data_IF_990958894608
#
_entry.id   IF_990958894608
#
_cell.length_a   1.000
_cell.length_b   1.000
_cell.length_c   1.000
_cell.angle_alpha   90.00
_cell.angle_beta   90.00
_cell.angle_gamma   90.00
#
_symmetry.space_group_name_H-M   'P 1'
#
loop_
_entity.id
_entity.type
_entity.pdbx_description
1 polymer ?
#
# COMPACT_ATOMS: atom_id res chain seq x y z
N UNK A 1 26.61 -41.73 -37.40
CA UNK A 1 27.98 -40.97 -36.01
C UNK A 1 28.18 -40.13 -36.79
N UNK A 2 27.42 -39.13 -36.65
CA UNK A 2 27.97 -37.34 -37.36
C UNK A 2 27.24 -36.59 -36.27
N UNK A 3 28.17 -35.61 -35.76
CA UNK A 3 27.95 -34.45 -34.56
C UNK A 3 26.68 -33.92 -35.43
N UNK A 4 25.43 -33.78 -34.65
CA UNK A 4 24.56 -32.79 -34.05
C UNK A 4 25.66 -30.78 -33.44
N UNK A 5 25.76 -30.48 -34.55
CA UNK A 5 26.17 -28.87 -33.95
C UNK A 5 25.06 -27.68 -33.60
N UNK A 6 24.36 -27.83 -32.32
CA UNK A 6 23.30 -27.22 -32.06
C UNK A 6 24.08 -25.42 -31.89
N UNK A 7 24.34 -24.80 -32.47
CA UNK A 7 24.35 -22.88 -32.77
C UNK A 7 23.28 -22.38 -31.25
N UNK A 8 24.13 -22.10 -30.73
CA UNK A 8 23.91 -20.96 -29.79
C UNK A 8 23.28 -19.76 -30.72
N UNK A 9 22.04 -19.49 -30.37
CA UNK A 9 21.76 -18.24 -30.86
C UNK A 9 20.85 -17.63 -29.68
N UNK A 10 21.75 -16.44 -29.22
CA UNK A 10 21.41 -15.53 -28.53
C UNK A 10 20.18 -14.70 -29.33
N UNK A 11 18.91 -14.72 -28.63
CA UNK A 11 17.85 -13.75 -28.59
C UNK A 11 17.91 -12.95 -27.47
N UNK A 12 18.21 -11.38 -28.19
CA UNK A 12 18.19 -10.57 -27.16
C UNK A 12 16.98 -10.45 -26.34
N UNK A 13 16.96 -9.80 -24.91
CA UNK A 13 16.10 -9.53 -24.25
C UNK A 13 15.13 -8.46 -24.86
N UNK A 14 13.96 -9.17 -24.86
CA UNK A 14 12.61 -8.25 -25.16
C UNK A 14 12.65 -7.57 -23.57
N UNK A 15 12.60 -6.26 -23.59
CA UNK A 15 12.14 -5.57 -22.93
C UNK A 15 10.76 -5.40 -22.34
N UNK A 16 10.72 -6.60 -20.97
CA UNK A 16 9.09 -6.56 -20.52
C UNK A 16 9.11 -5.21 -20.06
N UNK A 17 8.75 -3.62 -20.18
CA UNK A 17 8.11 -3.24 -19.64
C UNK A 17 7.28 -3.50 -18.75
N UNK A 18 7.38 -3.92 -17.37
CA UNK A 18 6.87 -4.39 -16.58
C UNK A 18 5.33 -3.26 -16.13
N UNK A 19 4.21 -2.97 -16.74
CA UNK A 19 3.48 -2.11 -16.14
C UNK A 19 3.11 -2.50 -14.95
N UNK A 20 3.65 -1.60 -13.93
CA UNK A 20 4.14 -1.40 -12.35
C UNK A 20 3.01 -0.79 -12.14
N UNK A 21 1.43 -1.02 -11.90
CA UNK A 21 0.57 0.17 -11.19
C UNK A 21 1.14 0.29 -9.79
N UNK A 22 1.97 1.40 -9.69
CA UNK A 22 1.61 2.04 -8.49
C UNK A 22 1.11 3.31 -9.09
N UNK A 23 -0.54 3.43 -8.66
CA UNK A 23 -1.08 4.37 -9.38
C UNK A 23 -0.28 6.05 -9.52
N UNK A 24 0.17 6.17 -8.71
CA UNK A 24 1.20 7.52 -9.14
C UNK A 24 2.51 7.48 -9.30
N UNK A 25 3.17 6.63 -9.93
CA UNK A 25 4.29 6.64 -10.66
C UNK A 25 3.99 6.60 -12.55
N UNK A 26 2.71 6.18 -12.36
CA UNK A 26 1.91 6.85 -13.98
C UNK A 26 2.05 7.92 -14.53
N UNK A 27 1.84 9.02 -13.53
CA UNK A 27 2.12 10.31 -14.12
C UNK A 27 3.24 10.89 -13.84
N UNK A 28 4.65 10.22 -13.78
CA UNK A 28 5.73 10.58 -14.26
C UNK A 28 6.11 10.88 -15.50
N UNK A 29 6.64 12.10 -16.03
CA UNK A 29 7.18 12.46 -16.81
C UNK A 29 8.50 12.78 -17.09
N UNK A 30 8.98 13.13 -15.94
CA UNK A 30 10.77 13.17 -16.02
C UNK A 30 10.96 12.46 -14.90
N UNK A 31 12.63 12.33 -14.99
CA UNK A 31 12.95 11.70 -13.61
C UNK A 31 14.92 12.05 -13.61
N UNK A 32 15.16 13.18 -13.37
CA UNK A 32 16.31 13.58 -12.34
C UNK A 32 16.97 12.89 -11.09
N UNK A 33 18.14 12.41 -11.27
CA UNK A 33 18.71 12.52 -9.87
C UNK A 33 19.26 13.69 -9.03
N UNK A 34 18.91 14.11 -8.27
CA UNK A 34 19.40 15.61 -7.33
C UNK A 34 20.19 15.09 -6.86
N UNK A 35 20.77 14.21 -6.17
CA UNK A 35 22.27 13.69 -4.77
C UNK A 35 22.21 12.56 -4.94
N UNK A 36 23.05 12.04 -4.77
CA UNK A 36 23.56 10.12 -3.97
C UNK A 36 24.07 9.50 -5.57
N UNK A 37 23.06 8.22 -5.10
CA UNK A 37 23.82 7.50 -5.96
C UNK A 37 22.30 6.78 -6.68
N UNK A 38 21.67 7.35 -7.50
CA UNK A 38 20.34 6.64 -7.66
C UNK A 38 20.45 5.93 -8.89
N UNK A 39 21.75 5.09 -9.19
CA UNK A 39 21.43 3.68 -9.53
C UNK A 39 21.50 2.45 -8.75
N UNK A 40 22.57 2.75 -8.03
CA UNK A 40 23.18 1.55 -6.83
C UNK A 40 23.95 1.96 -5.56
N UNK A 41 22.72 2.98 -4.87
CA UNK A 41 23.39 3.15 -3.49
C UNK A 41 22.09 3.95 -2.81
N UNK A 42 22.26 4.83 -2.24
CA UNK A 42 21.16 5.75 -1.66
C UNK A 42 21.10 7.51 -2.61
N UNK A 43 20.26 7.76 -2.45
CA UNK A 43 20.05 8.98 -3.66
C UNK A 43 18.49 9.34 -3.30
N UNK A 44 18.71 10.59 -4.03
CA UNK A 44 17.36 11.05 -3.97
C UNK A 44 17.17 11.72 -5.42
N UNK A 45 15.88 11.10 -6.37
CA UNK A 45 15.57 11.56 -7.68
C UNK A 45 13.76 12.41 -7.55
N UNK A 46 14.01 13.29 -7.85
CA UNK A 46 13.33 14.37 -8.77
C UNK A 46 12.37 13.32 -9.43
N UNK A 47 11.39 13.72 -9.48
CA UNK A 47 10.21 12.95 -10.68
C UNK A 47 9.10 14.37 -11.32
N UNK A 48 9.38 14.30 -12.19
CA UNK A 48 8.69 15.73 -12.87
C UNK A 48 6.67 14.91 -12.86
N UNK A 49 5.94 15.40 -12.86
CA UNK A 49 4.30 15.36 -12.77
C UNK A 49 3.55 16.35 -13.28
N UNK A 50 2.24 16.33 -13.98
CA UNK A 50 1.54 17.13 -13.98
C UNK A 50 0.97 17.96 -13.30
N UNK A 51 1.35 18.06 -11.88
CA UNK A 51 1.08 18.90 -10.17
C UNK A 51 2.37 19.27 -10.07
N UNK A 52 3.67 18.85 -10.36
CA UNK A 52 4.93 19.85 -10.08
C UNK A 52 5.83 18.60 -10.15
N UNK A 53 6.96 18.78 -9.13
CA UNK A 53 7.94 17.67 -9.04
C UNK A 53 7.80 17.04 -7.46
N UNK A 54 7.64 15.70 -7.70
CA UNK A 54 7.67 14.62 -7.02
C UNK A 54 8.91 14.19 -6.47
N UNK A 55 8.98 13.53 -5.46
CA UNK A 55 10.40 12.78 -4.93
C UNK A 55 10.68 11.37 -4.68
N UNK A 56 11.44 10.63 -4.67
CA UNK A 56 11.98 9.87 -3.92
C UNK A 56 13.44 9.84 -3.66
N UNK A 57 13.40 9.47 -1.74
CA UNK A 57 14.55 9.38 -1.32
C UNK A 57 14.69 7.72 -0.42
N UNK A 58 15.70 7.38 -0.61
CA UNK A 58 16.41 6.13 -0.26
C UNK A 58 17.25 4.84 -1.30
N UNK A 59 17.18 3.81 -1.27
CA UNK A 59 17.92 3.13 -1.64
C UNK A 59 17.74 2.87 -3.01
N UNK A 60 18.49 2.67 -3.91
CA UNK A 60 18.87 1.84 -5.46
C UNK A 60 19.41 0.98 -5.96
N UNK A 61 18.78 -0.48 -6.58
CA UNK A 61 19.39 -1.06 -7.05
C UNK A 61 18.98 -1.02 -8.29
N UNK A 62 20.04 -1.58 -9.53
CA UNK A 62 20.20 -1.27 -11.35
C UNK A 62 19.04 -0.06 -11.64
N UNK A 63 18.60 1.29 -10.90
CA UNK A 63 18.37 2.18 -10.46
C UNK A 63 16.94 2.68 -10.95
N UNK A 64 16.73 1.19 -10.17
CA UNK A 64 14.88 1.39 -9.70
C UNK A 64 15.21 1.38 -7.84
N UNK A 65 13.81 1.52 -7.76
CA UNK A 65 13.59 1.73 -5.92
C UNK A 65 13.79 0.44 -5.39
N UNK A 66 14.39 0.29 -4.51
CA UNK A 66 14.61 -1.05 -3.68
C UNK A 66 14.98 -0.39 -1.98
N UNK A 67 14.92 -1.73 -1.64
CA UNK A 67 15.39 -0.93 0.32
C UNK A 67 14.38 -0.08 1.11
N UNK A 68 14.69 0.65 2.03
CA UNK A 68 14.01 1.46 2.73
C UNK A 68 14.00 2.75 1.52
N UNK A 69 12.87 3.30 1.58
CA UNK A 69 12.99 4.56 0.75
C UNK A 69 11.46 5.61 1.24
N UNK A 70 11.17 6.81 0.61
CA UNK A 70 10.06 7.77 1.08
C UNK A 70 9.95 8.02 -0.44
N UNK A 71 8.78 8.09 -0.96
CA UNK A 71 7.86 8.22 -2.21
C UNK A 71 7.13 9.72 -1.42
N UNK A 72 7.21 10.71 -2.50
CA UNK A 72 6.16 11.73 -2.59
C UNK A 72 6.23 12.21 -3.69
N UNK A 73 4.60 12.15 -4.27
CA UNK A 73 3.73 12.55 -5.35
C UNK A 73 2.94 13.54 -5.46
N UNK A 74 3.00 14.46 -5.99
CA UNK A 74 2.12 15.95 -5.89
C UNK A 74 1.42 14.95 -6.98
N UNK A 75 -0.67 14.54 -5.96
CA UNK A 75 -1.68 14.55 -6.93
C UNK A 75 -2.65 15.54 -6.81
N UNK A 76 -2.46 17.05 -6.97
CA UNK A 76 -3.39 18.16 -7.34
C UNK A 76 -2.21 19.34 -7.02
N UNK A 77 -2.38 20.71 -6.76
CA UNK A 77 -1.79 21.68 -6.60
C UNK A 77 -1.59 21.99 -4.63
N UNK A 78 -2.33 21.25 -4.29
CA UNK A 78 -2.56 21.46 -2.72
C UNK A 78 -2.30 19.58 -2.11
N UNK A 79 -2.57 18.52 -2.69
CA UNK A 79 -2.54 17.34 -1.89
C UNK A 79 -1.37 16.57 -2.73
N UNK A 80 -0.58 15.99 -1.44
CA UNK A 80 0.43 14.55 -2.01
C UNK A 80 -0.30 13.35 -1.55
N UNK A 81 0.46 12.07 -2.65
CA UNK A 81 0.39 10.76 -2.00
C UNK A 81 1.42 10.47 -1.46
N UNK A 82 1.81 9.88 -0.48
CA UNK A 82 3.58 9.71 0.11
C UNK A 82 3.12 7.73 0.43
N UNK A 83 4.42 7.66 0.36
CA UNK A 83 5.03 5.82 0.75
C UNK A 83 5.98 6.25 1.43
N UNK A 84 5.96 5.48 2.56
CA UNK A 84 6.98 5.16 3.14
C UNK A 84 7.57 3.99 3.85
N UNK A 85 8.60 3.42 3.39
CA UNK A 85 8.79 1.87 3.39
C UNK A 85 9.68 1.08 3.20
N UNK A 86 9.22 -0.13 2.34
CA UNK A 86 10.37 -1.80 2.23
C UNK A 86 9.80 -1.33 0.36
N UNK A 87 10.90 -1.29 -0.26
CA UNK A 87 10.84 -1.67 -1.51
C UNK A 87 11.93 -2.31 -2.36
N UNK A 88 11.26 -3.59 -3.22
CA UNK A 88 12.23 -4.23 -4.07
C UNK A 88 11.08 -4.20 -5.61
N UNK A 89 12.53 -4.30 -6.25
CA UNK A 89 12.36 -4.18 -7.54
C UNK A 89 11.60 -3.02 -8.00
N UNK A 90 11.11 -1.84 -7.61
CA UNK A 90 10.87 -0.60 -7.92
C UNK A 90 9.42 -0.82 -7.51
N UNK A 91 8.80 -2.03 -6.57
CA UNK A 91 7.77 -2.47 -6.36
C UNK A 91 7.55 -2.27 -4.60
N UNK A 92 6.52 -1.25 -4.01
CA UNK A 92 6.12 -1.70 -3.06
C UNK A 92 5.70 -2.86 -2.16
N UNK A 93 6.81 -3.70 -1.35
CA UNK A 93 6.99 -4.75 -0.79
C UNK A 93 7.57 -5.25 0.45
N UNK A 94 6.70 -5.80 1.01
CA UNK A 94 6.90 -5.82 3.11
C UNK A 94 6.37 -4.57 3.46
N UNK A 95 6.63 -4.13 5.15
CA UNK A 95 6.07 -3.44 5.67
C UNK A 95 6.12 -2.28 5.31
N UNK A 96 5.24 -1.21 5.20
CA UNK A 96 5.57 0.54 4.82
C UNK A 96 3.84 0.92 5.01
N UNK A 97 4.16 2.11 5.10
CA UNK A 97 2.87 3.55 5.30
C UNK A 97 2.58 4.53 3.90
N UNK A 98 1.70 4.27 3.52
CA UNK A 98 0.82 4.70 2.46
C UNK A 98 -0.55 6.26 2.87
N UNK A 99 0.03 7.22 2.87
CA UNK A 99 -1.16 8.26 2.60
C UNK A 99 -1.63 8.53 1.09
N UNK A 100 -2.78 8.44 0.86
CA UNK A 100 -3.22 8.27 -0.66
C UNK A 100 -3.70 9.88 -1.08
N UNK A 101 -3.13 11.15 -0.22
CA UNK A 101 -3.86 12.18 -0.28
C UNK A 101 -4.89 12.90 0.11
N UNK A 102 -5.81 11.95 -0.44
CA UNK A 102 -7.50 11.70 -0.16
C UNK A 102 -7.85 11.10 1.25
N UNK A 103 -7.49 11.48 2.33
CA UNK A 103 -8.46 11.12 3.42
C UNK A 103 -8.24 9.41 3.97
N UNK A 104 -7.16 8.36 3.27
CA UNK A 104 -7.12 7.06 3.51
C UNK A 104 -5.43 7.15 4.13
N UNK A 105 -5.48 6.36 4.40
CA UNK A 105 -4.23 5.49 5.53
C UNK A 105 -4.05 4.39 5.48
N UNK A 106 -2.73 3.94 5.12
CA UNK A 106 -2.30 2.19 5.13
C UNK A 106 -1.30 2.02 6.04
N UNK A 107 -1.23 1.65 6.89
CA UNK A 107 0.03 1.12 7.50
C UNK A 107 0.29 -0.63 7.71
N UNK A 108 0.81 -1.05 7.20
CA UNK A 108 0.79 -2.70 7.20
C UNK A 108 1.99 -3.25 6.28
N UNK A 109 1.86 -4.64 5.73
CA UNK A 109 2.36 -5.11 5.09
C UNK A 109 2.17 -5.47 3.43
N UNK A 110 3.20 -5.04 2.89
CA UNK A 110 2.73 -5.16 1.15
C UNK A 110 3.35 -6.10 0.36
N UNK A 111 3.11 -6.67 -1.10
CA UNK A 111 3.59 -6.92 -1.76
C UNK A 111 3.35 -6.62 -3.27
N UNK A 112 4.29 -7.00 -4.33
CA UNK A 112 3.85 -6.33 -5.44
C UNK A 112 2.83 -4.84 -5.54
N UNK A 113 3.22 -4.08 -4.79
CA UNK A 113 2.09 -2.82 -4.83
C UNK A 113 1.03 -2.96 -4.55
N UNK A 114 0.48 -3.99 -4.11
CA UNK A 114 -0.67 -4.35 -3.45
C UNK A 114 -0.75 -4.61 -1.75
N UNK A 115 -1.61 -3.96 -0.72
CA UNK A 115 -1.75 -4.64 0.41
C UNK A 115 -1.80 -5.95 0.86
N UNK A 116 -0.97 -6.66 1.35
CA UNK A 116 -0.99 -8.04 1.85
C UNK A 116 -0.84 -8.55 3.14
N UNK A 117 -1.45 -9.47 3.71
CA UNK A 117 -1.24 -10.03 5.02
C UNK A 117 -1.88 -8.78 5.77
N UNK A 118 -1.17 -8.55 7.27
CA UNK A 118 -1.28 -7.68 8.23
C UNK A 118 -1.21 -6.84 8.02
N UNK A 119 -2.74 -5.08 8.18
CA UNK A 119 -2.21 -3.95 8.21
C UNK A 119 -3.81 -3.32 9.24
N UNK A 120 -3.67 -2.16 8.80
CA UNK A 120 -4.42 -1.17 9.50
C UNK A 120 -4.73 -0.37 8.26
N UNK A 121 -5.70 -0.14 7.99
CA UNK A 121 -6.28 0.78 6.81
C UNK A 121 -7.33 1.65 7.36
N UNK A 122 -7.09 2.72 7.55
CA UNK A 122 -7.82 4.15 8.58
C UNK A 122 -8.43 4.88 6.71
N UNK A 123 -9.79 5.40 7.51
CA UNK A 123 -10.21 5.92 6.62
C UNK A 123 -11.14 7.55 7.00
N UNK A 124 -11.29 8.78 6.41
CA UNK A 124 -12.43 9.73 6.51
C UNK A 124 -11.06 10.44 6.96
N UNK A 125 -9.94 10.80 6.90
CA UNK A 125 -8.81 10.70 7.76
C UNK A 125 -8.47 12.49 7.14
N UNK A 126 -8.63 13.74 7.80
CA UNK A 126 -8.55 14.95 7.24
C UNK A 126 -7.21 15.27 6.94
N UNK A 127 -5.88 14.65 7.67
CA UNK A 127 -4.78 15.24 7.23
C UNK A 127 -3.74 13.79 7.91
N UNK A 128 -2.57 13.52 7.36
CA UNK A 128 -1.73 12.59 8.14
C UNK A 128 -0.22 13.44 7.71
N UNK A 129 0.33 13.49 8.94
CA UNK A 129 1.42 14.09 9.22
C UNK A 129 2.46 12.58 10.03
N UNK A 130 3.70 12.60 9.24
CA UNK A 130 4.70 11.32 9.64
C UNK A 130 5.21 11.91 11.25
N UNK A 131 4.73 10.81 11.81
CA UNK A 131 5.35 10.87 13.12
C UNK A 131 4.45 11.39 14.39
N UNK A 132 3.52 11.98 13.86
CA UNK A 132 1.80 12.63 14.53
C UNK A 132 1.93 11.82 15.60
N UNK A 133 1.03 10.79 15.03
CA UNK A 133 0.59 10.01 15.87
C UNK A 133 0.65 8.56 15.62
N UNK A 134 0.68 7.75 16.92
CA UNK A 134 0.91 5.99 16.48
C UNK A 134 -0.21 5.20 15.55
N UNK A 135 -0.06 4.06 14.84
CA UNK A 135 -0.60 3.41 14.95
C UNK A 135 -1.88 2.57 15.99
N UNK A 136 -1.48 2.49 17.18
CA UNK A 136 -2.55 2.46 17.88
C UNK A 136 -3.06 3.04 18.31
N UNK A 137 -3.06 4.54 18.21
CA UNK A 137 -3.43 5.78 18.88
C UNK A 137 -4.43 6.24 17.78
N UNK A 138 -4.17 6.02 16.56
CA UNK A 138 -4.88 5.77 15.09
C UNK A 138 -5.84 4.88 15.30
N UNK A 139 -5.79 3.80 15.52
CA UNK A 139 -7.04 2.41 15.72
C UNK A 139 -7.82 2.92 16.75
N UNK A 140 -7.34 3.39 17.60
CA UNK A 140 -8.60 4.14 18.52
C UNK A 140 -9.45 4.78 18.26
N UNK A 141 -8.93 6.19 17.39
CA UNK A 141 -9.74 7.44 17.14
C UNK A 141 -9.99 8.02 15.86
N UNK A 142 -9.69 6.77 15.00
CA UNK A 142 -10.18 7.21 13.26
C UNK A 142 -11.10 5.84 12.76
N UNK A 143 -12.13 6.21 12.10
CA UNK A 143 -12.81 4.71 11.17
C UNK A 143 -12.13 3.93 10.73
N UNK A 144 -11.44 2.89 10.86
CA UNK A 144 -10.59 1.85 10.44
C UNK A 144 -10.65 0.18 10.26
N UNK A 145 -10.24 -0.41 9.20
CA UNK A 145 -10.14 -1.72 9.57
C UNK A 145 -8.44 -2.32 10.04
N UNK A 146 -8.58 -2.73 10.61
CA UNK A 146 -7.76 -3.45 11.11
C UNK A 146 -7.07 -5.06 11.26
N UNK A 147 -6.14 -5.88 10.34
CA UNK A 147 -6.69 -7.17 9.66
C UNK A 147 -5.80 -8.02 8.63
N UNK A 148 -6.45 -8.81 8.37
CA UNK A 148 -6.00 -9.30 6.78
C UNK A 148 -5.79 -8.55 5.74
N UNK A 149 -4.94 -8.75 4.84
CA UNK A 149 -5.62 -7.90 3.53
C UNK A 149 -5.04 -9.13 2.53
N UNK A 150 -5.87 -9.39 1.72
CA UNK A 150 -5.23 -10.04 0.39
C UNK A 150 -5.39 -9.37 -1.02
N UNK A 151 -4.61 -9.05 -1.60
CA UNK A 151 -4.45 -8.10 -3.38
C UNK A 151 -5.64 -6.93 -2.67
N UNK A 152 -5.30 -6.05 -1.65
CA UNK A 152 -5.50 -4.76 -1.60
C UNK A 152 -6.92 -4.72 -0.90
N UNK A 153 -7.73 -6.01 -0.52
CA UNK A 153 -9.15 -6.26 0.08
C UNK A 153 -9.30 -6.77 0.88
N UNK A 154 -9.65 -6.05 2.15
CA UNK A 154 -9.95 -7.18 3.57
C UNK A 154 -10.40 -8.12 3.63
N UNK A 155 -9.31 -9.22 4.63
CA UNK A 155 -10.01 -10.68 3.87
C UNK A 155 -9.50 -11.06 5.68
N UNK A 156 -9.94 -12.29 5.70
CA UNK A 156 -9.66 -13.36 6.90
C UNK A 156 -10.20 -13.03 7.91
N UNK A 157 -9.37 -12.40 9.13
CA UNK A 157 -10.34 -11.72 10.41
C UNK A 157 -9.61 -10.90 10.30
N UNK A 158 -10.59 -10.02 10.93
CA UNK A 158 -9.90 -8.40 11.11
C UNK A 158 -11.28 -7.78 12.35
N UNK A 159 -10.84 -6.15 12.34
CA UNK A 159 -12.08 -5.76 13.45
C UNK A 159 -11.78 -4.23 12.38
N UNK A 160 -13.38 -3.96 11.88
CA UNK A 160 -13.91 -2.46 11.42
C UNK A 160 -14.27 -2.22 12.31
N UNK A 161 -13.83 -0.72 12.67
CA UNK A 161 -13.99 0.36 13.34
C UNK A 161 -14.92 1.79 13.32
N UNK A 162 -16.54 1.68 13.73
CA UNK A 162 -16.85 3.31 13.51
C UNK A 162 -16.20 4.77 13.95
N UNK A 163 -16.72 5.72 13.45
CA UNK A 163 -16.19 6.44 14.31
C UNK A 163 -17.13 7.18 15.69
N UNK A 164 -18.35 6.22 15.61
CA UNK A 164 -18.87 6.79 16.94
C UNK A 164 -18.80 5.56 18.07
N UNK A 165 -17.85 4.73 17.94
CA UNK A 165 -16.97 3.99 19.26
C UNK A 165 -17.69 2.54 18.74
N UNK A 166 -18.53 1.81 17.61
CA UNK A 166 -18.92 0.58 16.87
C UNK A 166 -17.61 -0.06 16.71
N UNK A 167 -17.82 -1.28 17.09
CA UNK A 167 -16.87 -2.06 16.39
C UNK A 167 -17.36 -3.41 15.98
N UNK A 168 -17.00 -4.18 15.07
CA UNK A 168 -17.18 -5.35 14.05
C UNK A 168 -15.98 -6.14 14.73
N UNK A 169 -16.16 -7.22 15.21
CA UNK A 169 -14.68 -8.53 15.28
C UNK A 169 -14.92 -9.59 14.62
N UNK A 170 -14.20 -9.72 13.45
CA UNK A 170 -14.43 -11.47 13.16
C UNK A 170 -14.18 -11.43 11.49
N UNK A 171 -14.53 -12.39 10.54
CA UNK A 171 -14.46 -12.67 8.91
C UNK A 171 -14.92 -11.45 8.55
N UNK A 172 -13.66 -11.65 7.32
CA UNK A 172 -13.89 -11.10 6.40
C UNK A 172 -14.03 -11.90 4.87
N UNK A 173 -14.41 -11.14 3.44
CA UNK A 173 -14.06 -11.92 2.64
C UNK A 173 -13.97 -10.64 1.25
N UNK A 174 -13.23 -9.99 0.71
CA UNK A 174 -13.25 -9.11 -0.37
C UNK A 174 -13.84 -8.24 0.21
N UNK A 175 -13.50 -7.43 1.04
CA UNK A 175 -14.00 -6.14 1.61
C UNK A 175 -15.46 -6.15 2.78
N UNK A 176 -15.65 -7.35 2.73
CA UNK A 176 -17.54 -7.39 3.18
C UNK A 176 -16.97 -8.39 4.24
N UNK A 177 -18.00 -7.81 5.62
CA UNK A 177 -18.27 -8.87 7.03
C UNK A 177 -18.55 -10.23 5.87
N UNK A 178 -18.12 -11.52 6.38
CA UNK A 178 -18.05 -12.83 6.27
C UNK A 178 -17.72 -13.53 7.17
N UNK A 179 -19.05 -14.72 7.60
CA UNK A 179 -18.88 -15.50 8.54
C UNK A 179 -19.22 -15.23 9.99
N UNK A 180 -18.95 -15.84 10.92
CA UNK A 180 -18.99 -15.20 12.17
C UNK A 180 -18.66 -14.17 12.96
N UNK A 181 -18.98 -13.36 13.53
CA UNK A 181 -17.99 -12.24 14.07
C UNK A 181 -18.88 -11.76 15.16
N UNK A 182 -18.38 -10.70 16.34
CA UNK A 182 -18.94 -10.04 17.48
C UNK A 182 -18.96 -8.56 17.05
N UNK A 183 -19.99 -7.97 17.13
CA UNK A 183 -20.43 -6.82 17.30
C UNK A 183 -20.63 -6.34 18.71
N UNK A 184 -19.92 -5.03 18.59
CA UNK A 184 -20.21 -4.02 19.56
C UNK A 184 -20.91 -2.86 19.34
N UNK A 185 -21.66 -3.02 20.04
CA UNK A 185 -22.56 -1.54 19.32
C UNK A 185 -22.41 -0.45 20.61
N UNK A 186 -22.68 0.95 19.89
CA UNK A 186 -22.19 2.11 20.74
C UNK A 186 -23.36 2.55 22.24
N UNK A 187 -24.29 1.50 22.09
CA UNK A 187 -25.23 1.21 23.45
C UNK A 187 -24.15 0.35 24.11
N UNK A 188 -22.83 -0.02 23.72
CA UNK A 188 -22.61 -0.66 24.94
C UNK A 188 -23.02 -2.23 24.94
N UNK A 189 -24.25 -2.50 24.07
CA UNK A 189 -24.61 -4.27 23.56
C UNK A 189 -23.40 -4.50 23.02
N UNK A 190 -23.27 -6.17 22.91
CA UNK A 190 -22.54 -7.00 22.37
C UNK A 190 -23.49 -8.45 21.95
N UNK A 191 -23.14 -8.56 20.42
CA UNK A 191 -24.26 -9.24 19.59
C UNK A 191 -23.27 -10.32 19.04
N UNK A 192 -23.35 -11.37 19.05
CA UNK A 192 -22.88 -12.38 17.85
C UNK A 192 -23.64 -12.26 16.44
N UNK A 193 -23.40 -12.24 15.28
CA UNK A 193 -23.59 -12.17 14.31
C UNK A 193 -22.85 -13.20 13.26
N UNK A 194 -23.62 -13.32 12.22
CA UNK A 194 -23.07 -14.29 11.08
C UNK A 194 -23.76 -13.70 9.66
N UNK A 195 -22.75 -13.57 8.80
CA UNK A 195 -22.37 -12.54 8.16
C UNK A 195 -22.25 -13.36 6.46
N UNK A 196 -23.07 -13.56 5.12
CA UNK A 196 -22.80 -13.87 4.35
C UNK A 196 -22.47 -12.50 3.03
N UNK A 197 -21.22 -12.39 2.77
CA UNK A 197 -20.74 -11.09 1.87
C UNK A 197 -21.19 -9.98 1.70
N UNK A 198 -21.38 -9.85 3.47
CA UNK A 198 -21.43 -8.51 4.08
C UNK A 198 -22.92 -8.21 4.21
N UNK A 199 -24.14 -9.23 4.33
CA UNK A 199 -25.32 -9.72 4.16
C UNK A 199 -25.64 -10.05 5.57
N UNK A 200 -26.32 -9.93 6.57
CA UNK A 200 -26.32 -10.52 8.53
C UNK A 200 -27.65 -11.16 7.87
N UNK A 201 -27.06 -12.91 8.40
CA UNK A 201 -28.22 -13.64 7.96
C UNK A 201 -28.33 -14.52 9.77
N UNK A 202 -29.80 -14.50 9.74
CA UNK A 202 -30.61 -15.57 11.19
C UNK A 202 -30.19 -16.46 11.08
#
# INVERSE_FOLDING_TARGET
MHLLILNFICVPFALIAINVSAQSLDEVTSKKCVYGDCIDGRGRLELGTSFGKGFYSGHFREGVFHGQGRLEIPISSTEKEIYVGNWDQGSRNGRGTHWNGNGKLYIGQWAYNKREGQGSYFINMPSWFENQNSEFWLRENTENYTGDFVNDSYHGQGTYRWPDGQKFVGGFFANKKHGKGIFYYATGTIRQQNWEYGKLID
#
